data_IF_649326496954
#
_entry.id   IF_649326496954
#
_cell.length_a   1.000
_cell.length_b   1.000
_cell.length_c   1.000
_cell.angle_alpha   90.00
_cell.angle_beta   90.00
_cell.angle_gamma   90.00
#
_symmetry.space_group_name_H-M   'P 1'
#
loop_
_entity.id
_entity.type
_entity.pdbx_description
1 polymer ?
#
# COMPACT_ATOMS: atom_id res chain seq x y z
N UNK A 1 -55.99 -33.01 -25.85
CA UNK A 1 -54.96 -32.13 -26.37
C UNK A 1 -54.78 -30.57 -25.58
N UNK A 2 -53.93 -31.05 -24.40
CA UNK A 2 -53.69 -29.70 -24.12
C UNK A 2 -52.89 -28.92 -24.55
N UNK A 3 -52.88 -28.23 -25.11
CA UNK A 3 -52.06 -26.85 -26.11
C UNK A 3 -52.11 -26.38 -25.09
N UNK A 4 -50.69 -25.90 -24.80
CA UNK A 4 -49.95 -25.15 -23.72
C UNK A 4 -49.83 -24.06 -24.46
N UNK A 5 -50.16 -22.36 -23.53
CA UNK A 5 -50.19 -21.21 -24.75
C UNK A 5 -48.67 -21.31 -24.53
N UNK A 6 -47.96 -20.95 -25.26
CA UNK A 6 -46.52 -20.29 -25.17
C UNK A 6 -46.65 -18.59 -25.29
N UNK A 7 -45.78 -18.68 -23.93
CA UNK A 7 -45.92 -17.36 -23.91
C UNK A 7 -44.73 -16.90 -23.67
N UNK A 8 -44.08 -15.84 -24.31
CA UNK A 8 -43.02 -14.95 -24.63
C UNK A 8 -42.09 -15.32 -23.73
N UNK A 9 -41.11 -16.00 -23.40
CA UNK A 9 -39.40 -15.68 -22.43
C UNK A 9 -39.39 -14.43 -22.31
N UNK A 10 -38.68 -13.92 -21.33
CA UNK A 10 -38.36 -12.20 -21.03
C UNK A 10 -37.72 -12.20 -20.31
N UNK A 11 -36.07 -11.04 -20.59
CA UNK A 11 -35.16 -10.77 -19.56
C UNK A 11 -35.92 -9.41 -18.82
N UNK A 12 -35.68 -9.56 -18.13
CA UNK A 12 -36.00 -8.24 -17.25
C UNK A 12 -34.45 -7.57 -16.91
N UNK A 13 -34.24 -6.93 -17.99
CA UNK A 13 -33.25 -5.92 -17.75
C UNK A 13 -32.81 -5.38 -16.88
N UNK A 14 -33.99 -4.90 -16.06
CA UNK A 14 -33.40 -3.83 -14.76
C UNK A 14 -33.23 -4.95 -13.62
N UNK A 15 -33.27 -6.39 -13.53
CA UNK A 15 -32.53 -7.20 -12.79
C UNK A 15 -31.30 -8.05 -12.93
N UNK A 16 -30.40 -7.08 -14.19
CA UNK A 16 -29.11 -7.71 -14.47
C UNK A 16 -27.95 -7.37 -13.34
N UNK A 17 -27.35 -8.04 -12.66
CA UNK A 17 -26.33 -7.69 -11.66
C UNK A 17 -24.62 -8.40 -12.40
N UNK A 18 -23.78 -7.47 -12.09
CA UNK A 18 -22.65 -7.63 -12.11
C UNK A 18 -21.52 -7.75 -11.18
N UNK A 19 -21.18 -8.23 -10.34
CA UNK A 19 -20.12 -7.48 -9.12
C UNK A 19 -18.95 -7.27 -9.82
N UNK A 20 -18.70 -5.94 -9.73
CA UNK A 20 -16.90 -5.51 -10.50
C UNK A 20 -16.63 -4.38 -9.13
N UNK A 21 -15.10 -4.71 -8.93
CA UNK A 21 -14.33 -3.49 -8.16
C UNK A 21 -14.12 -2.66 -8.96
N UNK A 22 -14.79 -1.85 -8.64
CA UNK A 22 -14.62 0.06 -9.11
C UNK A 22 -14.60 -0.03 -10.85
N UNK A 23 -15.88 -0.67 -11.02
CA UNK A 23 -15.89 -1.03 -12.49
C UNK A 23 -15.43 -1.69 -12.99
N UNK A 24 -14.13 -2.89 -12.64
CA UNK A 24 -13.14 -3.55 -12.81
C UNK A 24 -13.58 -4.71 -12.52
N UNK A 25 -13.51 -5.52 -13.74
CA UNK A 25 -13.27 -7.22 -13.81
C UNK A 25 -11.66 -7.45 -13.43
N UNK A 26 -11.17 -8.56 -12.53
CA UNK A 26 -10.18 -8.61 -11.89
C UNK A 26 -9.64 -10.26 -12.35
N UNK A 27 -8.54 -10.25 -13.18
CA UNK A 27 -8.04 -11.50 -13.45
C UNK A 27 -7.50 -12.60 -12.46
N UNK A 28 -8.60 -13.88 -12.46
CA UNK A 28 -8.44 -14.69 -11.41
C UNK A 28 -8.97 -14.93 -10.53
N UNK A 29 -9.97 -13.57 -10.04
CA UNK A 29 -10.25 -13.49 -8.95
C UNK A 29 -12.00 -13.96 -9.31
N UNK A 30 -13.20 -14.41 -8.24
CA UNK A 30 -13.95 -14.77 -8.86
C UNK A 30 -15.28 -13.48 -8.83
N UNK A 31 -16.16 -13.51 -10.02
CA UNK A 31 -17.06 -12.61 -10.03
C UNK A 31 -18.53 -13.41 -10.32
N UNK A 32 -19.36 -12.86 -10.05
CA UNK A 32 -20.94 -13.14 -10.36
C UNK A 32 -21.59 -12.24 -11.27
N UNK A 33 -22.21 -12.98 -12.45
CA UNK A 33 -23.14 -12.24 -13.01
C UNK A 33 -24.62 -13.12 -12.41
N UNK A 34 -25.67 -12.01 -12.50
CA UNK A 34 -27.38 -12.58 -12.05
C UNK A 34 -27.84 -11.63 -13.57
N UNK A 35 -29.23 -12.54 -13.39
CA UNK A 35 -30.13 -12.04 -14.06
C UNK A 35 -31.73 -12.80 -14.26
N UNK A 36 -32.41 -12.18 -13.59
CA UNK A 36 -34.15 -12.65 -14.06
C UNK A 36 -34.47 -12.90 -15.29
N UNK A 37 -34.90 -14.47 -15.57
CA UNK A 37 -35.65 -14.77 -16.76
C UNK A 37 -37.11 -14.73 -16.50
N UNK A 38 -38.55 -14.56 -17.51
CA UNK A 38 -39.60 -14.92 -16.89
C UNK A 38 -39.97 -15.73 -17.92
N UNK A 39 -39.85 -17.26 -17.61
CA UNK A 39 -41.13 -18.30 -18.62
C UNK A 39 -41.77 -18.47 -17.69
N UNK A 40 -43.41 -18.57 -18.74
CA UNK A 40 -44.15 -19.59 -18.12
C UNK A 40 -44.23 -21.21 -17.74
N UNK A 41 -43.33 -21.36 -18.86
CA UNK A 41 -43.57 -22.91 -19.10
C UNK A 41 -42.13 -23.59 -17.80
N UNK A 42 -41.36 -22.09 -17.65
CA UNK A 42 -39.94 -22.58 -16.38
C UNK A 42 -38.34 -22.74 -17.26
N UNK A 43 -37.57 -21.36 -16.41
CA UNK A 43 -36.59 -21.47 -17.20
C UNK A 43 -35.77 -22.52 -17.43
N UNK A 44 -36.36 -23.58 -16.48
CA UNK A 44 -35.70 -25.50 -17.15
C UNK A 44 -36.13 -25.93 -18.16
N UNK A 45 -37.34 -25.67 -19.61
CA UNK A 45 -37.82 -25.40 -20.24
C UNK A 45 -36.11 -24.85 -21.86
N UNK A 46 -35.71 -24.57 -20.88
CA UNK A 46 -34.65 -23.34 -22.14
C UNK A 46 -33.93 -24.18 -22.34
N UNK A 47 -33.07 -24.10 -23.61
CA UNK A 47 -32.25 -24.97 -24.26
C UNK A 47 -30.79 -24.20 -23.79
N UNK A 48 -30.59 -22.79 -24.15
CA UNK A 48 -29.03 -22.79 -23.41
C UNK A 48 -29.52 -20.85 -23.03
N UNK A 49 -28.33 -20.28 -22.25
CA UNK A 49 -28.51 -19.38 -22.18
C UNK A 49 -26.57 -18.88 -22.46
N UNK A 50 -27.00 -17.98 -23.40
CA UNK A 50 -25.68 -17.45 -23.49
C UNK A 50 -25.35 -16.12 -23.33
N UNK A 51 -24.03 -15.79 -22.81
CA UNK A 51 -23.54 -14.34 -21.58
C UNK A 51 -22.52 -14.07 -22.51
N UNK A 52 -22.42 -13.20 -23.25
CA UNK A 52 -21.59 -12.11 -23.55
C UNK A 52 -20.62 -11.44 -22.80
N UNK A 53 -20.16 -12.02 -22.14
CA UNK A 53 -19.40 -10.61 -21.45
C UNK A 53 -18.46 -9.31 -21.86
N UNK A 54 -17.71 -9.72 -23.24
CA UNK A 54 -17.04 -8.80 -23.71
C UNK A 54 -18.18 -8.27 -24.78
N UNK A 55 -19.03 -8.50 -24.76
CA UNK A 55 -20.14 -8.28 -26.03
C UNK A 55 -19.99 -8.75 -27.11
N UNK A 56 -21.48 -9.54 -27.84
CA UNK A 56 -21.91 -9.84 -28.78
C UNK A 56 -20.71 -10.07 -30.08
N UNK A 57 -20.22 -8.75 -30.35
CA UNK A 57 -19.24 -8.23 -31.48
C UNK A 57 -17.76 -8.67 -31.44
N UNK A 58 -17.47 -9.09 -29.63
CA UNK A 58 -16.34 -9.94 -29.93
C UNK A 58 -15.94 -11.07 -29.08
N UNK A 59 -17.40 -12.08 -29.59
CA UNK A 59 -17.38 -13.31 -29.41
C UNK A 59 -16.13 -14.14 -30.15
N UNK A 60 -15.73 -15.19 -29.46
CA UNK A 60 -15.87 -16.13 -28.57
C UNK A 60 -15.22 -15.20 -27.31
N UNK A 61 -14.82 -14.14 -27.25
CA UNK A 61 -13.92 -13.48 -26.20
C UNK A 61 -15.23 -13.41 -25.47
N UNK A 62 -15.32 -13.44 -23.99
CA UNK A 62 -16.11 -13.17 -22.97
C UNK A 62 -17.25 -14.11 -23.06
N UNK A 63 -17.72 -15.48 -24.02
CA UNK A 63 -18.52 -16.20 -24.66
C UNK A 63 -18.73 -16.96 -23.14
N UNK A 64 -19.91 -17.42 -22.56
CA UNK A 64 -20.23 -18.86 -21.57
C UNK A 64 -21.56 -18.63 -21.78
N UNK A 65 -21.95 -20.52 -22.28
CA UNK A 65 -23.07 -20.97 -22.64
C UNK A 65 -23.50 -21.74 -21.04
N UNK A 66 -24.50 -21.45 -20.66
CA UNK A 66 -25.38 -21.99 -19.72
C UNK A 66 -26.32 -23.17 -20.15
N UNK A 67 -26.38 -24.31 -19.08
CA UNK A 67 -28.09 -25.13 -19.32
C UNK A 67 -28.45 -25.14 -18.37
N UNK A 68 -29.87 -24.42 -18.59
CA UNK A 68 -30.49 -24.05 -17.27
C UNK A 68 -30.95 -25.27 -16.54
N UNK A 69 -31.12 -26.39 -17.23
CA UNK A 69 -31.54 -27.74 -17.20
C UNK A 69 -30.42 -28.57 -16.21
N UNK A 70 -29.12 -28.62 -16.49
CA UNK A 70 -27.83 -29.46 -15.99
C UNK A 70 -27.53 -28.23 -14.89
N UNK A 71 -28.01 -26.75 -14.92
CA UNK A 71 -27.41 -26.14 -13.97
C UNK A 71 -25.41 -25.98 -14.05
N UNK A 72 -25.49 -26.23 -15.53
CA UNK A 72 -23.67 -26.38 -15.64
C UNK A 72 -23.68 -25.19 -17.05
N UNK A 73 -22.20 -24.49 -17.00
CA UNK A 73 -21.63 -23.16 -17.48
C UNK A 73 -20.25 -23.89 -18.56
N UNK A 74 -20.57 -23.72 -19.96
CA UNK A 74 -19.11 -24.08 -21.07
C UNK A 74 -18.86 -22.77 -21.47
N UNK A 75 -17.70 -22.85 -22.21
CA UNK A 75 -17.04 -21.99 -22.48
C UNK A 75 -16.55 -22.05 -24.04
N UNK A 76 -16.56 -21.91 -24.74
CA UNK A 76 -15.83 -22.04 -26.08
C UNK A 76 -14.12 -21.32 -25.89
N UNK A 77 -13.72 -22.36 -26.81
CA UNK A 77 -12.27 -21.93 -27.08
C UNK A 77 -11.80 -20.01 -27.27
N UNK A 78 -11.13 -19.51 -26.86
CA UNK A 78 -10.48 -18.17 -26.71
C UNK A 78 -12.40 -17.61 -26.21
N UNK A 79 -12.73 -17.70 -25.36
CA UNK A 79 -13.59 -16.98 -24.06
C UNK A 79 -12.90 -16.27 -22.76
N UNK A 80 -12.01 -16.80 -22.69
CA UNK A 80 -11.03 -16.53 -21.54
C UNK A 80 -11.58 -16.49 -20.12
N UNK A 81 -12.81 -17.14 -19.99
CA UNK A 81 -13.67 -17.19 -18.78
C UNK A 81 -13.81 -18.47 -18.22
N UNK A 82 -13.33 -18.77 -17.21
CA UNK A 82 -13.68 -19.67 -16.09
C UNK A 82 -14.94 -20.14 -15.72
N UNK A 83 -15.92 -20.65 -16.10
CA UNK A 83 -17.00 -20.71 -15.65
C UNK A 83 -17.22 -21.70 -14.37
N UNK A 84 -17.69 -20.99 -13.39
CA UNK A 84 -17.52 -21.48 -11.93
C UNK A 84 -19.19 -22.75 -12.00
N UNK A 85 -19.63 -21.97 -10.97
CA UNK A 85 -21.40 -22.27 -10.10
C UNK A 85 -22.17 -21.61 -11.31
N UNK A 86 -23.04 -22.52 -11.46
CA UNK A 86 -24.59 -21.88 -11.75
C UNK A 86 -25.76 -22.01 -10.81
N UNK A 87 -25.83 -21.30 -10.08
CA UNK A 87 -27.38 -21.59 -9.25
C UNK A 87 -28.54 -21.10 -9.80
N UNK A 88 -29.27 -21.31 -9.49
CA UNK A 88 -30.87 -20.94 -9.74
C UNK A 88 -31.93 -20.56 -8.45
N UNK A 89 -32.56 -19.46 -8.61
CA UNK A 89 -33.75 -19.34 -7.64
C UNK A 89 -35.03 -18.54 -8.15
N UNK A 90 -35.92 -19.46 -8.07
CA UNK A 90 -37.40 -19.29 -8.48
C UNK A 90 -37.68 -17.79 -7.43
N UNK A 91 -38.08 -16.92 -8.31
CA UNK A 91 -38.72 -15.87 -7.57
C UNK A 91 -40.03 -15.55 -7.61
N UNK A 92 -40.86 -16.53 -8.42
CA UNK A 92 -42.29 -16.41 -8.48
C UNK A 92 -42.76 -17.93 -9.63
N UNK A 93 -43.96 -18.20 -9.88
CA UNK A 93 -44.26 -18.89 -10.65
C UNK A 93 -43.51 -19.21 -12.45
N UNK A 94 -43.55 -18.25 -12.97
CA UNK A 94 -42.88 -18.05 -13.86
C UNK A 94 -41.47 -16.80 -14.08
N UNK A 95 -40.54 -16.68 -12.66
CA UNK A 95 -39.64 -15.55 -12.58
C UNK A 95 -38.76 -16.32 -11.97
N UNK A 96 -37.81 -17.13 -13.04
CA UNK A 96 -36.24 -16.91 -11.53
C UNK A 96 -35.12 -16.28 -12.24
N UNK A 97 -34.33 -16.74 -11.09
CA UNK A 97 -32.81 -15.39 -11.05
C UNK A 97 -32.13 -16.71 -11.37
N UNK A 98 -30.49 -16.48 -12.25
CA UNK A 98 -30.26 -16.90 -12.62
C UNK A 98 -28.40 -16.51 -12.54
N UNK A 99 -27.88 -16.86 -11.77
CA UNK A 99 -26.57 -16.93 -11.44
C UNK A 99 -25.39 -17.38 -11.47
N UNK A 100 -24.54 -16.62 -12.14
CA UNK A 100 -23.48 -17.82 -12.84
C UNK A 100 -22.23 -16.89 -11.94
N UNK A 101 -21.06 -17.87 -11.24
CA UNK A 101 -19.79 -17.73 -10.62
C UNK A 101 -19.15 -17.83 -11.90
N UNK A 102 -17.67 -16.62 -11.72
CA UNK A 102 -16.95 -17.19 -12.78
C UNK A 102 -15.29 -16.44 -12.77
N UNK A 103 -14.72 -16.82 -13.22
CA UNK A 103 -13.28 -16.00 -13.37
C UNK A 103 -12.52 -15.80 -14.69
N UNK A 104 -12.50 -14.62 -14.66
CA UNK A 104 -11.61 -14.12 -16.10
C UNK A 104 -9.83 -15.26 -16.18
N UNK A 105 -9.50 -15.89 -17.11
CA UNK A 105 -8.32 -16.05 -17.08
C UNK A 105 -6.98 -15.09 -16.98
N UNK A 106 -6.19 -15.34 -16.42
CA UNK A 106 -5.21 -14.93 -17.03
C UNK A 106 -3.99 -13.97 -17.82
N UNK A 107 -4.68 -14.97 -19.06
CA UNK A 107 -4.23 -14.83 -20.24
C UNK A 107 -5.59 -14.04 -21.15
N UNK A 108 -6.18 -13.34 -20.60
CA UNK A 108 -7.15 -12.33 -21.36
C UNK A 108 -6.53 -11.33 -21.75
N UNK A 109 -7.10 -11.31 -22.84
CA UNK A 109 -6.09 -10.26 -24.15
C UNK A 109 -5.78 -8.78 -23.57
N UNK A 110 -4.87 -8.30 -23.33
CA UNK A 110 -4.15 -7.24 -22.52
C UNK A 110 -4.93 -5.89 -23.58
N UNK A 111 -5.08 -5.86 -24.75
CA UNK A 111 -5.37 -4.80 -25.82
C UNK A 111 -6.87 -4.40 -25.37
N UNK A 112 -7.46 -5.19 -24.70
CA UNK A 112 -8.89 -4.67 -23.74
C UNK A 112 -9.08 -3.65 -22.33
N UNK A 113 -7.72 -3.77 -22.21
CA UNK A 113 -7.04 -2.73 -20.24
C UNK A 113 -7.97 -1.50 -20.87
N UNK A 114 -8.13 -1.36 -21.83
CA UNK A 114 -8.46 0.73 -22.25
C UNK A 114 -9.78 0.35 -22.64
N UNK A 115 -10.46 -0.51 -22.85
CA UNK A 115 -11.86 -0.78 -23.68
C UNK A 115 -12.79 -1.19 -22.51
N UNK A 116 -13.84 -0.30 -22.35
CA UNK A 116 -15.40 -0.59 -22.31
C UNK A 116 -15.56 -1.96 -22.69
N UNK A 117 -16.08 -2.65 -21.84
CA UNK A 117 -16.69 -3.94 -22.54
C UNK A 117 -18.43 -3.74 -21.98
N UNK A 118 -19.28 -4.27 -22.54
CA UNK A 118 -20.42 -4.05 -22.13
C UNK A 118 -21.19 -5.64 -22.59
N UNK A 119 -21.66 -6.32 -21.89
CA UNK A 119 -22.40 -7.62 -21.77
C UNK A 119 -22.97 -7.17 -22.62
N UNK A 120 -23.92 -8.72 -23.30
CA UNK A 120 -25.13 -8.91 -23.81
C UNK A 120 -25.43 -10.60 -22.80
N UNK A 121 -26.89 -10.72 -23.32
CA UNK A 121 -27.29 -11.94 -23.17
C UNK A 121 -27.94 -12.35 -24.23
N UNK A 122 -28.08 -13.94 -24.92
CA UNK A 122 -29.02 -13.93 -25.51
C UNK A 122 -29.58 -15.44 -25.11
N UNK A 123 -30.94 -16.20 -24.87
CA UNK A 123 -31.66 -17.03 -24.76
C UNK A 123 -32.04 -18.23 -26.20
N UNK A 124 -32.05 -19.59 -25.82
CA UNK A 124 -31.79 -19.87 -26.60
C UNK A 124 -33.08 -21.22 -26.61
N UNK A 125 -34.24 -21.11 -27.12
CA UNK A 125 -35.28 -22.66 -26.88
C UNK A 125 -35.31 -22.97 -28.45
N UNK A 126 -35.59 -24.51 -28.53
CA UNK A 126 -36.07 -25.47 -29.45
C UNK A 126 -35.30 -24.51 -30.58
N UNK A 127 -34.17 -24.52 -30.65
CA UNK A 127 -33.06 -23.67 -31.57
C UNK A 127 -33.25 -22.54 -32.28
N UNK A 128 -34.15 -21.85 -31.61
CA UNK A 128 -34.34 -20.06 -31.66
C UNK A 128 -34.15 -19.67 -30.63
N UNK A 129 -33.08 -18.12 -30.71
CA UNK A 129 -33.65 -17.28 -30.28
C UNK A 129 -34.87 -16.77 -29.71
N UNK A 130 -35.31 -16.49 -28.59
CA UNK A 130 -36.39 -16.44 -27.62
C UNK A 130 -36.28 -15.25 -27.51
N UNK A 131 -35.00 -14.61 -26.42
CA UNK A 131 -34.87 -13.38 -26.22
C UNK A 131 -33.58 -13.31 -26.27
N UNK A 132 -33.01 -11.73 -26.50
CA UNK A 132 -31.76 -10.91 -26.72
C UNK A 132 -31.32 -9.48 -26.51
N UNK A 133 -30.71 -9.10 -25.45
CA UNK A 133 -30.13 -8.02 -24.96
C UNK A 133 -28.57 -7.80 -25.49
N UNK A 134 -28.38 -6.75 -25.62
CA UNK A 134 -27.04 -6.44 -26.15
C UNK A 134 -26.61 -5.29 -25.76
N UNK A 135 -25.29 -5.05 -25.49
CA UNK A 135 -24.72 -3.20 -24.88
C UNK A 135 -25.39 -2.96 -24.04
N UNK A 136 -25.70 -3.98 -22.86
CA UNK A 136 -26.32 -3.84 -20.95
C UNK A 136 -25.31 -2.84 -20.67
N UNK A 137 -25.56 -1.58 -20.66
CA UNK A 137 -24.61 -0.23 -20.02
C UNK A 137 -24.45 -0.68 -18.58
N UNK A 138 -25.61 -1.08 -17.84
CA UNK A 138 -25.35 -1.06 -16.29
C UNK A 138 -24.31 -2.33 -16.09
N UNK A 139 -24.46 -3.20 -17.49
CA UNK A 139 -23.09 -4.29 -16.54
C UNK A 139 -21.70 -3.94 -17.34
N UNK A 140 -21.39 -2.74 -17.54
CA UNK A 140 -19.79 -2.49 -18.11
C UNK A 140 -18.95 -2.78 -17.20
N UNK A 141 -18.06 -2.96 -18.00
CA UNK A 141 -17.38 -3.03 -16.80
C UNK A 141 -15.85 -2.62 -17.83
N UNK A 142 -14.22 -2.85 -16.70
CA UNK A 142 -12.92 -2.91 -17.43
C UNK A 142 -12.28 -4.10 -16.97
N UNK A 143 -11.20 -4.20 -17.79
CA UNK A 143 -10.24 -5.42 -17.12
C UNK A 143 -8.98 -5.05 -16.16
N UNK A 144 -8.85 -5.63 -15.12
CA UNK A 144 -7.51 -5.01 -14.33
C UNK A 144 -6.74 -6.50 -14.74
N UNK A 145 -5.85 -6.41 -15.03
CA UNK A 145 -4.95 -7.57 -15.28
C UNK A 145 -3.51 -6.89 -14.66
N UNK A 146 -3.10 -6.06 -14.09
CA UNK A 146 -2.25 -5.55 -13.93
C UNK A 146 -1.84 -5.43 -12.23
N UNK A 147 -0.74 -6.07 -11.20
CA UNK A 147 -0.81 -6.19 -10.43
C UNK A 147 0.27 -4.83 -9.68
N UNK A 148 0.32 -4.17 -8.42
CA UNK A 148 1.21 -3.65 -7.74
C UNK A 148 0.73 -3.81 -6.57
N UNK A 149 1.49 -3.01 -5.59
CA UNK A 149 1.61 -2.74 -4.22
C UNK A 149 1.45 -1.69 -3.30
N UNK A 150 -0.03 -1.50 -2.87
CA UNK A 150 0.38 -0.35 -1.90
C UNK A 150 0.82 -0.67 -0.37
N UNK A 151 2.25 0.41 -0.32
CA UNK A 151 2.92 0.38 1.02
C UNK A 151 1.89 1.06 2.42
N UNK A 152 1.79 0.15 3.62
CA UNK A 152 1.92 0.58 4.84
C UNK A 152 2.36 1.25 5.69
N UNK A 153 3.89 0.75 5.57
CA UNK A 153 4.71 1.42 6.54
C UNK A 153 6.15 0.71 6.32
N UNK A 154 7.03 1.63 6.45
CA UNK A 154 8.47 1.31 6.60
C UNK A 154 8.73 1.47 7.54
N UNK A 155 9.94 0.42 8.46
CA UNK A 155 10.09 0.17 9.41
C UNK A 155 11.60 0.71 9.52
N UNK A 156 12.30 0.53 10.24
CA UNK A 156 13.94 0.74 10.66
C UNK A 156 14.18 -0.48 11.50
N UNK A 157 14.89 -1.36 11.28
CA UNK A 157 15.06 -2.56 12.30
C UNK A 157 16.33 -2.55 13.18
N UNK A 158 17.67 -1.51 12.78
CA UNK A 158 18.70 -1.30 13.41
C UNK A 158 18.59 -0.08 14.34
N UNK A 159 18.83 -0.34 15.79
CA UNK A 159 19.50 0.78 16.49
C UNK A 159 20.39 1.50 16.49
N UNK A 160 20.26 2.72 16.23
CA UNK A 160 19.17 3.76 16.96
C UNK A 160 17.81 4.01 16.11
N UNK A 161 16.43 3.50 16.45
CA UNK A 161 15.50 3.79 15.32
C UNK A 161 15.27 5.12 14.89
N UNK A 162 14.89 5.03 13.39
CA UNK A 162 14.15 6.56 12.53
C UNK A 162 12.65 6.27 12.93
N UNK A 163 12.10 7.35 12.47
CA UNK A 163 10.87 7.58 12.35
C UNK A 163 9.91 6.71 11.03
N UNK A 164 9.37 5.68 11.25
CA UNK A 164 9.03 5.07 10.14
C UNK A 164 7.34 5.90 9.40
N UNK A 165 7.45 5.68 8.08
CA UNK A 165 6.60 6.45 6.98
C UNK A 165 6.51 5.99 6.00
N UNK A 166 4.98 6.00 5.28
CA UNK A 166 5.31 4.33 3.83
C UNK A 166 5.82 5.08 3.10
N UNK A 167 6.36 6.20 2.86
CA UNK A 167 7.16 6.43 1.66
C UNK A 167 8.40 6.99 1.75
N UNK A 168 8.79 7.27 2.85
CA UNK A 168 10.43 7.98 3.28
C UNK A 168 11.04 7.42 4.68
N UNK A 169 12.14 6.02 4.46
CA UNK A 169 12.61 6.23 5.84
C UNK A 169 13.87 7.26 5.27
N UNK A 170 14.58 7.13 6.81
CA UNK A 170 15.87 7.57 7.05
C UNK A 170 17.17 6.40 7.65
N UNK A 171 17.83 6.20 7.27
CA UNK A 171 19.11 5.17 7.77
C UNK A 171 19.96 5.39 8.02
N UNK A 172 21.03 4.46 8.27
CA UNK A 172 22.49 4.33 8.43
C UNK A 172 22.89 3.67 6.90
N UNK A 173 24.31 3.49 6.83
CA UNK A 173 24.83 2.47 6.21
C UNK A 173 24.98 1.45 7.06
N UNK A 174 24.56 0.12 5.94
CA UNK A 174 24.45 -1.05 6.74
C UNK A 174 23.15 -1.84 7.28
N UNK A 175 22.19 -0.38 7.50
CA UNK A 175 21.03 -0.81 8.19
C UNK A 175 20.37 -1.54 7.91
N UNK A 176 19.15 -2.33 8.42
CA UNK A 176 18.21 -2.93 7.92
C UNK A 176 16.81 -2.55 8.31
N UNK A 177 16.05 -2.56 7.13
CA UNK A 177 14.47 -1.89 6.92
C UNK A 177 13.78 -3.39 6.80
N UNK A 178 12.29 -2.97 7.55
CA UNK A 178 11.46 -3.54 6.88
C UNK A 178 10.07 -3.03 5.57
N UNK A 179 9.84 -3.63 5.02
CA UNK A 179 8.79 -2.87 4.23
C UNK A 179 7.47 -3.83 4.49
N UNK A 180 6.06 -3.34 4.59
CA UNK A 180 4.68 -3.63 4.41
C UNK A 180 4.16 -2.98 3.68
N UNK A 181 2.94 -3.70 3.06
CA UNK A 181 2.19 -3.59 2.36
C UNK A 181 1.49 -4.59 1.69
N UNK A 182 0.39 -4.50 0.81
CA UNK A 182 -0.29 -5.39 0.13
C UNK A 182 -0.55 -5.36 -1.03
N UNK A 183 -0.60 -6.45 -2.16
CA UNK A 183 -0.76 -6.59 -3.54
C UNK A 183 -1.80 -6.21 -3.67
N UNK A 184 -2.22 -5.15 -4.72
CA UNK A 184 -3.62 -4.87 -5.14
C UNK A 184 -3.35 -4.67 -6.65
N UNK A 185 -4.39 -4.67 -7.58
CA UNK A 185 -4.92 -4.64 -9.09
C UNK A 185 -4.76 -3.16 -9.08
N UNK A 186 -3.87 -2.83 -10.08
CA UNK A 186 -3.24 -1.23 -10.22
C UNK A 186 -4.33 -0.18 -10.78
N UNK A 187 -5.76 -0.80 -11.42
CA UNK A 187 -6.34 0.06 -12.13
C UNK A 187 -7.82 0.10 -10.81
N UNK A 188 -8.15 -0.78 -9.95
CA UNK A 188 -9.20 -0.97 -9.29
C UNK A 188 -8.85 -0.56 -7.60
N UNK A 189 -7.73 -0.47 -7.57
CA UNK A 189 -7.23 -1.00 -6.02
C UNK A 189 -7.48 -1.81 -5.03
N UNK A 190 -8.11 -2.70 -5.55
CA UNK A 190 -8.36 -4.03 -4.91
C UNK A 190 -7.31 -4.96 -4.64
N UNK A 191 -7.55 -5.52 -3.92
CA UNK A 191 -6.68 -6.93 -2.97
C UNK A 191 -6.59 -8.26 -3.59
N UNK A 192 -5.66 -8.44 -4.42
CA UNK A 192 -5.71 -9.82 -4.81
C UNK A 192 -6.22 -10.65 -3.31
N UNK A 193 -7.18 -11.52 -3.96
CA UNK A 193 -7.70 -13.00 -2.47
C UNK A 193 -7.03 -13.71 -3.56
N UNK A 194 -7.61 -14.10 -4.38
CA UNK A 194 -7.18 -16.16 -5.20
C UNK A 194 -5.38 -15.85 -5.45
N UNK A 195 -4.46 -15.96 -4.67
CA UNK A 195 -3.07 -15.71 -5.12
C UNK A 195 -2.97 -16.93 -6.39
N UNK A 196 -1.88 -16.63 -7.50
CA UNK A 196 -1.77 -17.49 -8.62
C UNK A 196 -0.17 -18.10 -7.37
N UNK A 197 -0.41 -19.37 -8.33
CA UNK A 197 1.10 -20.34 -7.66
C UNK A 197 2.12 -19.32 -8.37
N UNK A 198 3.70 -19.88 -7.08
CA UNK A 198 4.42 -19.12 -7.40
C UNK A 198 4.96 -17.27 -7.62
N UNK A 199 3.59 -17.10 -7.51
CA UNK A 199 3.29 -15.43 -7.39
C UNK A 199 4.82 -15.06 -5.93
N UNK A 200 5.62 -13.90 -6.71
CA UNK A 200 6.25 -13.29 -6.12
C UNK A 200 6.71 -11.68 -5.95
N UNK A 201 7.17 -11.36 -4.94
CA UNK A 201 7.51 -10.14 -5.09
C UNK A 201 9.35 -9.76 -4.86
N UNK A 202 9.55 -8.53 -5.41
CA UNK A 202 11.18 -8.25 -5.90
C UNK A 202 11.12 -6.63 -5.59
N UNK A 203 11.54 -6.90 -4.63
CA UNK A 203 11.93 -5.16 -3.99
C UNK A 203 13.43 -5.06 -4.21
N UNK A 204 13.89 -3.99 -4.63
CA UNK A 204 15.30 -3.78 -4.99
C UNK A 204 15.75 -2.21 -4.49
N UNK A 205 16.83 -2.02 -4.65
CA UNK A 205 17.74 -0.62 -4.75
C UNK A 205 18.80 -0.63 -5.55
N UNK A 206 18.77 0.45 -5.82
CA UNK A 206 20.48 0.39 -6.75
C UNK A 206 21.23 2.11 -6.43
N UNK A 207 22.51 1.45 -6.02
CA UNK A 207 23.54 2.68 -6.01
C UNK A 207 24.81 2.64 -6.65
N UNK A 208 25.30 3.40 -7.21
CA UNK A 208 26.94 2.95 -7.70
C UNK A 208 26.87 1.97 -8.58
N UNK A 209 26.16 1.26 -9.36
CA UNK A 209 26.45 0.20 -9.85
C UNK A 209 25.87 -1.01 -8.98
N UNK A 210 25.64 -1.28 -7.91
CA UNK A 210 25.29 -2.40 -7.27
C UNK A 210 23.82 -2.09 -6.40
N UNK A 211 23.14 -3.38 -6.80
CA UNK A 211 21.91 -3.81 -6.28
C UNK A 211 21.95 -4.13 -5.04
N UNK A 212 21.26 -4.11 -4.45
CA UNK A 212 20.88 -4.74 -3.23
C UNK A 212 19.23 -4.87 -3.38
N UNK A 213 18.76 -6.21 -3.18
CA UNK A 213 17.29 -6.81 -3.62
C UNK A 213 16.94 -8.05 -2.71
N UNK A 214 15.22 -8.19 -2.80
CA UNK A 214 15.23 -9.23 -1.65
C UNK A 214 14.05 -9.61 -3.01
N UNK A 215 13.84 -11.55 -2.78
CA UNK A 215 12.65 -11.68 -3.70
C UNK A 215 12.31 -12.44 -2.37
N UNK A 216 10.63 -12.48 -2.51
CA UNK A 216 9.35 -12.86 -1.34
C UNK A 216 8.63 -13.86 -2.20
N UNK A 217 8.11 -15.26 -1.71
CA UNK A 217 7.26 -16.04 -2.22
C UNK A 217 6.21 -15.42 -1.25
N UNK A 218 5.17 -15.18 -2.47
CA UNK A 218 3.87 -14.81 -1.71
C UNK A 218 2.92 -15.67 -1.48
N UNK A 219 2.34 -15.80 -0.05
CA UNK A 219 1.47 -17.03 -0.08
C UNK A 219 -0.07 -16.23 0.60
N UNK A 220 0.08 -14.45 0.55
CA UNK A 220 -1.26 -13.56 0.69
C UNK A 220 -0.84 -12.61 0.29
N UNK A 221 -2.23 -12.05 -0.15
CA UNK A 221 -1.61 -10.33 -0.24
C UNK A 221 -1.04 -9.36 0.19
N UNK A 222 -1.11 -9.23 1.72
CA UNK A 222 -0.29 -8.52 2.60
C UNK A 222 1.30 -9.17 2.94
N UNK A 223 2.26 -8.55 2.22
CA UNK A 223 3.45 -8.92 2.94
C UNK A 223 4.48 -8.27 3.54
N UNK A 224 5.33 -8.48 4.18
CA UNK A 224 6.14 -8.10 5.24
C UNK A 224 7.67 -8.29 4.53
N UNK A 225 8.78 -8.08 4.11
CA UNK A 225 10.17 -8.39 3.74
C UNK A 225 11.06 -7.28 4.27
N UNK A 226 12.46 -7.22 3.99
CA UNK A 226 13.43 -6.61 4.59
C UNK A 226 14.75 -7.00 3.93
N UNK A 227 15.21 -5.83 3.44
CA UNK A 227 15.99 -5.15 2.91
C UNK A 227 17.30 -4.34 4.15
N UNK A 228 18.45 -5.09 3.44
CA UNK A 228 19.80 -4.47 3.85
C UNK A 228 20.74 -2.96 3.47
N UNK A 229 20.59 -2.07 3.78
CA UNK A 229 21.42 -1.03 3.04
C UNK A 229 22.53 -1.45 2.89
N UNK A 230 23.49 -1.70 1.72
CA UNK A 230 24.98 -2.17 1.87
C UNK A 230 26.10 -0.95 2.28
N UNK A 231 26.89 -1.03 3.28
CA UNK A 231 27.71 -0.75 3.68
C UNK A 231 28.52 0.37 2.49
N UNK A 232 29.05 -0.16 1.44
CA UNK A 232 28.94 0.53 0.23
C UNK A 232 28.49 1.75 -0.15
N UNK A 233 27.43 1.62 -0.14
CA UNK A 233 26.37 2.81 -0.72
C UNK A 233 26.52 4.21 -0.21
N UNK A 234 26.26 5.38 -1.41
CA UNK A 234 26.73 6.89 -0.69
C UNK A 234 25.96 7.03 0.01
N UNK A 235 25.91 8.21 0.86
CA UNK A 235 24.73 9.03 1.78
C UNK A 235 24.60 9.82 0.14
N UNK A 236 22.77 9.79 0.64
CA UNK A 236 22.11 10.68 -0.53
C UNK A 236 20.96 10.50 0.24
N UNK A 237 20.27 11.93 0.11
CA UNK A 237 18.77 12.46 0.56
C UNK A 237 17.85 11.64 -0.32
N UNK A 238 18.08 11.13 -1.60
CA UNK A 238 16.90 10.20 -2.48
C UNK A 238 17.99 9.26 -2.93
N UNK A 239 17.36 7.78 -1.92
CA UNK A 239 17.37 6.72 -2.77
C UNK A 239 15.92 5.96 -3.18
N UNK A 240 15.97 5.57 -4.56
CA UNK A 240 14.58 4.77 -4.99
C UNK A 240 14.71 3.59 -4.67
N UNK A 241 13.75 3.02 -3.83
CA UNK A 241 12.92 1.56 -3.31
C UNK A 241 11.90 1.00 -4.93
N UNK A 242 12.30 -0.29 -5.37
CA UNK A 242 11.72 0.00 -6.74
C UNK A 242 10.81 -1.60 -6.60
N UNK A 243 9.49 -1.40 -6.46
CA UNK A 243 8.90 -3.32 -6.20
C UNK A 243 8.39 -3.63 -7.21
N UNK A 244 8.41 -4.46 -7.49
CA UNK A 244 7.38 -5.34 -8.74
C UNK A 244 7.10 -6.58 -8.81
N UNK A 245 6.48 -7.16 -8.78
CA UNK A 245 5.82 -8.68 -9.18
C UNK A 245 6.30 -9.27 -10.04
N UNK A 246 6.78 -10.62 -9.61
CA UNK A 246 7.45 -11.74 -10.88
C UNK A 246 6.19 -13.10 -10.93
N UNK A 247 6.38 -13.71 -11.79
CA UNK A 247 5.39 -14.79 -12.05
C UNK A 247 4.07 -14.62 -12.15
N UNK A 248 3.67 -13.46 -12.94
CA UNK A 248 2.17 -13.24 -13.09
C UNK A 248 1.77 -13.78 -14.31
N UNK A 249 0.80 -14.62 -14.06
CA UNK A 249 0.48 -16.08 -15.28
C UNK A 249 0.14 -15.16 -16.31
N UNK A 250 0.00 -15.90 -17.55
CA UNK A 250 -0.75 -15.36 -18.98
C UNK A 250 -0.38 -13.99 -19.32
N UNK A 251 -0.90 -13.42 -19.85
CA UNK A 251 -0.40 -11.54 -20.21
C UNK A 251 -0.68 -10.68 -18.92
N UNK A 252 -0.80 -11.24 -17.71
CA UNK A 252 -0.45 -10.44 -16.80
C UNK A 252 0.13 -9.58 -16.35
N UNK A 253 0.42 -8.23 -16.03
CA UNK A 253 1.70 -7.34 -15.32
C UNK A 253 1.69 -7.24 -14.15
N UNK A 254 3.27 -6.52 -14.23
CA UNK A 254 3.41 -5.86 -12.72
C UNK A 254 3.37 -4.46 -13.05
N UNK A 255 3.01 -3.36 -12.58
CA UNK A 255 2.70 -1.78 -12.03
C UNK A 255 4.10 -2.25 -11.36
N UNK A 256 5.51 -1.51 -11.75
CA UNK A 256 6.19 -1.20 -10.85
C UNK A 256 6.14 0.09 -9.52
N UNK A 257 6.03 0.04 -8.35
CA UNK A 257 5.86 1.02 -7.59
C UNK A 257 7.04 1.32 -7.09
N UNK A 258 7.44 2.62 -7.33
CA UNK A 258 8.53 3.77 -7.07
C UNK A 258 8.27 4.46 -5.89
N UNK A 259 6.82 4.38 -4.90
CA UNK A 259 6.80 5.73 -4.07
C UNK A 259 7.59 5.80 -2.74
N UNK A 260 8.79 4.83 -2.43
CA UNK A 260 9.56 4.77 -1.70
C UNK A 260 10.80 5.43 -1.90
N UNK A 261 10.99 6.28 -1.03
CA UNK A 261 12.85 6.56 -1.20
C UNK A 261 13.58 6.77 0.10
N UNK A 262 14.82 6.18 -0.01
CA UNK A 262 15.22 6.16 1.11
C UNK A 262 16.35 7.44 1.87
N UNK A 263 16.24 8.36 2.88
CA UNK A 263 17.78 8.93 2.92
C UNK A 263 18.98 8.58 3.64
N UNK A 264 20.15 8.38 3.34
CA UNK A 264 21.11 7.22 3.47
C UNK A 264 21.96 8.49 4.48
N UNK A 265 22.10 8.44 5.55
CA UNK A 265 23.08 9.31 6.75
C UNK A 265 24.01 8.05 7.37
N UNK A 266 25.28 8.35 7.35
CA UNK A 266 25.86 7.97 8.82
C UNK A 266 26.71 8.60 9.89
N UNK A 267 26.75 10.17 9.37
CA UNK A 267 27.37 11.49 10.09
C UNK A 267 26.66 11.32 11.18
N UNK A 268 27.58 11.58 12.27
CA UNK A 268 26.80 11.75 13.33
C UNK A 268 27.06 13.89 13.44
N UNK A 269 25.57 14.00 14.03
CA UNK A 269 25.30 15.57 14.12
C UNK A 269 26.36 16.03 15.25
N UNK A 270 27.49 16.99 14.78
CA UNK A 270 27.95 18.00 15.56
C UNK A 270 27.90 18.93 15.98
N UNK A 271 27.85 19.30 17.43
CA UNK A 271 27.02 20.73 18.45
C UNK A 271 28.51 21.36 18.83
N UNK A 272 28.11 22.74 18.40
CA UNK A 272 29.00 23.97 18.96
C UNK A 272 28.00 24.82 20.05
N UNK A 273 29.28 24.87 21.06
CA UNK A 273 28.50 26.21 21.58
C UNK A 273 29.12 27.95 20.95
N UNK A 274 28.18 28.57 20.57
CA UNK A 274 28.80 29.81 20.14
C UNK A 274 29.37 31.05 21.27
N UNK A 275 30.90 31.03 20.43
CA UNK A 275 31.72 32.03 21.87
C UNK A 275 30.99 32.70 22.60
N UNK A 276 31.12 32.72 24.05
CA UNK A 276 30.23 33.33 24.92
C UNK A 276 29.53 32.78 25.69
N UNK A 277 28.77 32.02 24.97
CA UNK A 277 27.61 31.07 25.72
C UNK A 277 28.31 30.32 26.88
N UNK A 278 27.74 30.19 28.00
CA UNK A 278 28.07 29.24 28.73
C UNK A 278 29.88 29.24 29.46
N UNK A 279 30.18 30.75 29.60
CA UNK A 279 31.46 30.99 29.61
C UNK A 279 31.48 31.24 31.08
N UNK A 280 30.74 31.85 31.57
CA UNK A 280 30.61 32.36 32.88
C UNK A 280 28.86 32.61 33.29
N UNK A 281 28.62 31.99 34.30
CA UNK A 281 27.00 32.14 34.38
C UNK A 281 27.59 32.75 36.39
N UNK A 282 26.47 33.66 36.15
CA UNK A 282 26.66 34.67 37.67
C UNK A 282 25.46 33.88 38.43
N UNK A 283 25.69 33.67 39.94
CA UNK A 283 24.85 32.91 40.67
C UNK A 283 23.68 33.47 40.64
N UNK A 284 23.17 34.83 40.90
CA UNK A 284 21.90 35.39 41.00
C UNK A 284 21.34 35.36 39.58
N UNK A 285 21.58 35.04 38.52
CA UNK A 285 21.01 34.91 36.76
C UNK A 285 20.91 33.41 37.00
N UNK A 286 21.03 32.50 37.87
CA UNK A 286 20.45 30.88 37.25
C UNK A 286 19.12 30.55 37.08
N UNK A 287 17.97 31.56 37.66
CA UNK A 287 16.80 31.41 37.09
C UNK A 287 16.37 31.69 35.42
N UNK A 288 17.05 32.26 35.23
CA UNK A 288 16.79 31.96 33.42
C UNK A 288 18.45 32.59 32.68
N UNK A 289 19.03 31.13 32.18
CA UNK A 289 19.62 31.54 31.89
C UNK A 289 19.56 31.51 29.78
N UNK A 290 20.31 31.79 29.05
CA UNK A 290 19.99 32.14 27.79
C UNK A 290 21.36 31.22 27.43
N UNK A 291 20.65 29.86 26.94
CA UNK A 291 21.84 29.06 26.44
C UNK A 291 21.06 28.81 24.50
N UNK A 292 22.29 28.75 24.14
CA UNK A 292 22.12 28.34 22.62
C UNK A 292 23.19 27.45 21.98
N UNK A 293 22.94 26.68 20.76
CA UNK A 293 23.40 25.90 20.40
C UNK A 293 23.31 25.28 18.72
N UNK A 294 24.53 25.89 18.15
CA UNK A 294 24.87 25.44 16.60
C UNK A 294 24.63 23.84 16.81
N UNK A 295 24.13 23.07 15.56
CA UNK A 295 24.77 21.60 15.09
C UNK A 295 24.49 21.44 14.18
N UNK A 296 25.50 21.13 13.30
CA UNK A 296 25.91 21.02 12.09
C UNK A 296 25.66 19.41 11.81
N UNK A 297 24.41 19.43 10.70
CA UNK A 297 23.71 18.27 10.12
C UNK A 297 23.43 18.43 8.71
N UNK A 298 23.43 17.52 7.92
CA UNK A 298 23.43 17.06 6.31
C UNK A 298 21.93 16.75 6.63
N UNK A 299 21.84 15.39 6.57
CA UNK A 299 21.12 14.29 6.99
C UNK A 299 19.57 14.96 7.70
N UNK A 300 19.72 16.13 8.30
CA UNK A 300 19.19 16.95 9.07
C UNK A 300 18.30 16.04 10.64
N UNK A 301 18.24 16.84 11.35
CA UNK A 301 17.65 16.51 12.40
C UNK A 301 15.98 16.64 13.01
N UNK A 302 15.54 16.32 14.07
CA UNK A 302 14.57 15.93 14.58
C UNK A 302 13.93 17.45 14.92
N UNK A 303 12.58 17.66 14.96
CA UNK A 303 11.69 18.85 14.88
C UNK A 303 11.83 18.91 16.76
N UNK A 304 11.60 17.56 17.60
CA UNK A 304 11.46 17.87 19.03
C UNK A 304 12.27 18.37 20.24
N UNK A 305 13.93 18.92 19.46
CA UNK A 305 14.95 19.88 20.20
C UNK A 305 15.71 18.88 20.47
N UNK A 306 16.68 19.51 21.30
CA UNK A 306 18.21 19.01 22.24
C UNK A 306 17.77 18.80 23.51
N UNK A 307 18.11 17.66 24.15
CA UNK A 307 18.40 17.32 25.52
C UNK A 307 19.81 18.36 26.07
N UNK A 308 19.70 19.10 26.70
CA UNK A 308 20.90 19.89 28.04
C UNK A 308 20.98 19.40 29.23
N UNK A 309 21.84 18.70 29.69
CA UNK A 309 22.15 18.25 31.10
C UNK A 309 23.45 19.05 31.15
N UNK A 310 23.31 19.30 32.69
CA UNK A 310 24.11 20.12 33.83
C UNK A 310 24.59 19.22 35.04
N UNK A 311 25.75 19.63 35.70
CA UNK A 311 25.48 19.28 36.92
C UNK A 311 26.88 20.51 37.24
N UNK A 312 26.81 20.77 38.62
CA UNK A 312 27.59 21.82 39.08
C UNK A 312 28.79 20.72 39.97
N UNK A 313 29.89 20.98 40.30
CA UNK A 313 31.18 20.61 41.09
C UNK A 313 31.92 21.44 41.82
N UNK A 314 32.49 20.60 42.78
CA UNK A 314 32.83 21.75 43.86
C UNK A 314 34.79 20.92 43.72
N UNK A 315 35.61 21.56 43.85
CA UNK A 315 36.90 21.04 43.48
C UNK A 315 37.10 19.73 42.73
N UNK A 316 35.90 19.87 41.38
CA UNK A 316 36.66 18.54 40.72
C UNK A 316 35.52 17.30 41.01
N UNK A 317 34.81 17.66 41.95
CA UNK A 317 33.67 16.58 42.45
C UNK A 317 32.11 17.23 42.11
N UNK A 318 31.37 15.74 41.62
CA UNK A 318 29.76 16.79 41.74
C UNK A 318 29.43 16.62 42.81
N UNK A 319 28.54 18.32 42.94
CA UNK A 319 27.78 18.35 43.77
C UNK A 319 26.44 17.24 44.14
N UNK A 320 26.35 16.62 44.96
CA UNK A 320 25.09 15.72 44.94
C UNK A 320 23.40 16.78 44.77
N UNK A 321 22.85 16.20 44.22
CA UNK A 321 21.39 17.44 44.29
C UNK A 321 21.43 18.31 42.97
N UNK A 322 22.53 18.39 42.64
CA UNK A 322 22.70 20.09 41.96
C UNK A 322 22.53 19.66 40.10
N UNK A 323 22.14 18.71 39.61
CA UNK A 323 22.03 18.03 38.18
C UNK A 323 20.83 18.63 38.26
N UNK A 324 20.57 18.98 37.08
CA UNK A 324 19.43 19.01 36.02
C UNK A 324 19.34 19.21 34.48
N UNK A 325 18.47 19.03 34.30
CA UNK A 325 17.91 18.56 33.13
C UNK A 325 16.89 19.99 31.96
N UNK A 326 17.35 20.23 30.76
CA UNK A 326 16.29 20.93 29.88
C UNK A 326 15.87 20.31 28.60
N UNK A 327 15.23 20.80 27.80
CA UNK A 327 15.17 20.74 26.27
C UNK A 327 15.75 22.18 26.05
N UNK A 328 15.88 21.79 24.63
CA UNK A 328 16.49 23.42 23.71
C UNK A 328 15.62 23.28 22.45
N UNK A 329 14.96 23.91 22.41
CA UNK A 329 13.54 24.02 20.88
C UNK A 329 14.26 24.32 19.60
N UNK A 330 13.79 24.00 18.53
CA UNK A 330 14.67 24.58 17.22
C UNK A 330 14.50 26.10 17.17
N UNK A 331 15.26 26.78 17.14
CA UNK A 331 14.59 27.96 16.89
C UNK A 331 14.83 28.46 15.26
N UNK A 332 15.68 28.10 14.79
CA UNK A 332 16.07 28.03 12.79
C UNK A 332 17.13 26.86 12.46
N UNK A 333 16.56 26.74 11.11
CA UNK A 333 17.75 26.13 10.88
C UNK A 333 18.03 26.99 9.17
N UNK A 334 19.61 27.18 8.94
CA UNK A 334 20.29 27.45 8.65
C UNK A 334 21.20 26.88 7.42
N UNK A 335 20.89 26.19 6.10
CA UNK A 335 21.59 25.00 5.94
C UNK A 335 22.19 24.12 6.23
N UNK A 336 22.96 23.39 6.61
CA UNK A 336 23.06 22.49 7.54
C UNK A 336 23.59 22.60 9.07
N UNK A 337 22.86 23.86 9.21
CA UNK A 337 23.14 24.20 10.56
C UNK A 337 21.69 24.79 11.39
N UNK A 338 21.46 23.63 12.20
CA UNK A 338 20.72 23.85 13.19
C UNK A 338 21.16 24.37 14.30
N UNK A 339 19.90 25.54 14.96
CA UNK A 339 20.17 26.50 16.05
C UNK A 339 19.05 26.31 16.48
N UNK A 340 19.22 25.88 18.42
CA UNK A 340 18.54 25.56 18.98
C UNK A 340 18.94 26.46 20.07
N UNK A 341 17.76 27.38 20.93
CA UNK A 341 18.03 28.05 21.88
C UNK A 341 16.19 27.77 23.25
N UNK A 342 17.16 28.27 24.37
CA UNK A 342 16.03 28.56 24.82
C UNK A 342 16.36 28.73 26.53
N UNK A 343 15.37 29.32 27.45
CA UNK A 343 15.71 30.11 28.58
C UNK A 343 16.15 28.94 29.67
N UNK A 344 16.60 28.62 30.38
CA UNK A 344 16.86 27.21 31.53
C UNK A 344 17.27 27.65 32.40
N UNK A 345 15.90 27.49 33.07
CA UNK A 345 16.36 27.35 35.11
C UNK A 345 17.44 26.50 35.54
N UNK A 346 18.69 26.80 35.72
CA UNK A 346 19.85 26.27 35.95
C UNK A 346 20.14 26.05 37.84
N UNK A 347 19.01 26.78 38.54
CA UNK A 347 19.37 27.05 39.95
C UNK A 347 19.18 25.15 40.50
N UNK A 348 19.95 25.30 41.74
CA UNK A 348 20.27 23.75 41.97
C UNK A 348 18.89 23.82 42.97
N UNK A 349 18.92 22.37 43.28
CA UNK A 349 17.72 22.24 44.62
C UNK A 349 17.99 23.46 45.64
N UNK A 350 16.79 23.89 46.20
CA UNK A 350 16.82 25.46 47.52
C UNK A 350 17.91 24.91 48.57
N UNK A 351 18.42 23.57 48.99
CA UNK A 351 19.33 23.71 49.94
C UNK A 351 20.94 23.60 49.84
N UNK A 352 21.02 23.68 48.19
CA UNK A 352 22.66 23.47 47.78
C UNK A 352 22.94 24.99 47.45
N UNK A 353 23.80 25.55 48.65
CA UNK A 353 24.30 27.26 47.79
C UNK A 353 25.86 26.33 47.27
N UNK A 354 25.49 27.45 46.36
CA UNK A 354 26.76 27.49 45.34
C UNK A 354 28.04 28.40 45.60
N UNK A 355 28.79 28.05 45.93
CA UNK A 355 29.93 28.82 46.15
C UNK A 355 31.38 29.64 45.04
N UNK A 356 31.60 30.51 45.33
CA UNK A 356 32.69 31.10 44.55
C UNK A 356 33.97 29.87 44.35
N UNK A 357 34.27 29.98 42.54
CA UNK A 357 34.81 28.49 42.15
C UNK A 357 34.04 27.62 42.01
N UNK A 358 32.81 26.98 42.36
CA UNK A 358 32.43 26.20 41.67
C UNK A 358 32.37 25.79 39.77
N UNK A 359 32.16 24.79 39.61
CA UNK A 359 32.41 24.61 37.91
C UNK A 359 31.32 24.24 37.63
N UNK A 360 30.64 24.01 36.58
CA UNK A 360 29.37 23.54 35.75
C UNK A 360 30.23 22.52 34.81
N UNK A 361 29.56 21.60 34.67
CA UNK A 361 29.91 20.51 33.57
C UNK A 361 28.53 19.96 32.97
N UNK A 362 28.67 20.50 31.64
CA UNK A 362 27.30 20.31 30.79
C UNK A 362 27.72 19.38 29.20
N UNK A 363 26.97 18.79 29.07
CA UNK A 363 26.78 17.55 28.01
C UNK A 363 25.18 17.66 27.55
N UNK A 364 24.98 17.47 25.86
CA UNK A 364 23.94 17.35 24.99
C UNK A 364 24.02 16.01 25.21
N UNK A 365 22.25 15.37 24.68
CA UNK A 365 22.03 13.99 24.29
C UNK A 365 20.83 14.78 23.10
N UNK A 366 21.04 14.02 21.72
CA UNK A 366 20.23 14.60 20.64
C UNK A 366 20.96 13.45 20.07
N UNK A 367 19.85 13.30 18.68
CA UNK A 367 20.31 12.73 16.87
C UNK A 367 20.21 12.88 15.83
N UNK A 368 20.70 12.81 14.79
CA UNK A 368 20.25 13.16 13.40
C UNK A 368 18.55 12.35 13.29
N UNK A 369 18.07 12.69 11.76
CA UNK A 369 16.75 11.70 11.38
C UNK A 369 17.47 10.16 10.83
N UNK A 370 18.70 9.83 10.53
CA UNK A 370 18.78 8.67 10.45
C UNK A 370 19.69 8.16 11.90
N UNK A 371 18.87 8.57 12.87
CA UNK A 371 19.26 7.88 14.20
C UNK A 371 21.10 7.99 14.95
N UNK A 372 21.98 8.97 13.82
CA UNK A 372 22.99 8.90 14.49
C UNK A 372 23.28 10.14 15.56
#
# INVERSE_FOLDING_TARGET
MVIGVDTDTILLENSFELNTNNDYLLVGQNHQVSMVIEDSNGINTIDEVIIYMAGQTNAPLGEVHIDPREMTATTPTGSYILPGTVTMESLDEASSRLTLNFALDWSFPSNFRENWMMPGVQVIDDLQTVANVNNIGDLRWNLDNQLTVEIDQLHDLTEPLSSSDPSKLYLGKGDIFAITGTVVYAGSDAEIIELPENLQLYASMVANGVTADVTLDLTEAYFNTTLSVPVGFPSTNSLPVTIDILNIPGVGESLTNTNITLAIDSTPPVAEFPPGVLTSIETDRLSNVDVRINVVESGGMADDGISIHWVYRRGGLNIPGSSGQATLSLESVLGDVWIYSSGIDMQPASHITLGEGDQIAIWLIGGDLAGN
#
